data_IF_983009794563
#
_entry.id   IF_983009794563
#
_cell.length_a   1.000
_cell.length_b   1.000
_cell.length_c   1.000
_cell.angle_alpha   90.00
_cell.angle_beta   90.00
_cell.angle_gamma   90.00
#
_symmetry.space_group_name_H-M   'P 1'
#
loop_
_entity.id
_entity.type
_entity.pdbx_description
1 polymer ?
#
# COMPACT_ATOMS: atom_id res chain seq x y z
N UNK A 1 20.13 -3.56 -2.65
CA UNK A 1 21.30 -4.26 -3.28
C UNK A 1 21.96 -4.39 -4.25
N UNK A 2 21.09 -4.36 -5.17
CA UNK A 2 21.36 -3.87 -7.05
C UNK A 2 21.76 -2.92 -7.06
N UNK A 3 20.91 -1.41 -6.67
CA UNK A 3 21.05 -0.09 -6.82
C UNK A 3 22.67 0.50 -5.99
N UNK A 4 23.06 -0.71 -4.80
CA UNK A 4 23.88 0.18 -4.18
C UNK A 4 25.21 -0.35 -5.18
N UNK A 5 24.76 -1.55 -5.93
CA UNK A 5 26.23 -1.53 -6.10
C UNK A 5 26.70 -0.52 -7.59
N UNK A 6 25.68 -0.23 -8.07
CA UNK A 6 26.02 1.15 -8.89
C UNK A 6 26.51 2.24 -7.92
N UNK A 7 26.75 2.46 -7.00
CA UNK A 7 27.47 3.45 -6.14
C UNK A 7 28.79 3.28 -6.47
N UNK A 8 29.46 4.58 -7.00
CA UNK A 8 30.96 4.40 -7.01
C UNK A 8 31.71 4.63 -5.95
N UNK A 9 31.70 4.28 -4.75
CA UNK A 9 32.52 3.74 -3.66
C UNK A 9 31.99 2.74 -3.19
N UNK A 10 31.18 1.65 -3.92
CA UNK A 10 30.49 0.54 -3.32
C UNK A 10 31.48 -0.72 -3.12
N UNK A 11 32.64 -0.66 -3.98
CA UNK A 11 33.61 -1.38 -3.74
C UNK A 11 35.22 -0.90 -2.94
N UNK A 12 34.80 0.45 -2.45
CA UNK A 12 35.62 0.80 -1.29
C UNK A 12 34.88 0.12 0.20
N UNK A 13 33.76 0.80 0.25
CA UNK A 13 32.88 0.46 1.11
C UNK A 13 32.00 -0.38 1.45
N UNK A 14 31.85 -1.43 0.35
CA UNK A 14 31.10 -2.48 0.76
C UNK A 14 30.27 -3.22 2.16
N UNK A 15 31.63 -3.32 2.88
CA UNK A 15 30.81 -3.76 4.48
C UNK A 15 29.93 -2.74 4.82
N UNK A 16 30.40 -1.35 4.99
CA UNK A 16 29.63 -0.04 5.52
C UNK A 16 28.37 0.00 4.67
N UNK A 17 27.99 -0.05 3.42
CA UNK A 17 27.15 0.09 2.62
C UNK A 17 25.95 -1.19 2.98
N UNK A 18 26.09 -2.44 2.82
CA UNK A 18 25.50 -3.50 3.77
C UNK A 18 24.98 -3.19 4.92
N UNK A 19 25.78 -3.02 6.17
CA UNK A 19 25.42 -2.75 7.05
C UNK A 19 24.41 -1.46 7.26
N UNK A 20 24.82 -0.41 6.28
CA UNK A 20 23.15 0.77 6.33
C UNK A 20 21.96 0.10 5.54
N UNK A 21 22.24 -0.78 4.61
CA UNK A 21 21.13 -1.37 3.85
C UNK A 21 20.22 -2.24 4.73
N UNK A 22 21.13 -2.88 5.47
CA UNK A 22 20.29 -3.50 6.59
C UNK A 22 19.86 -3.14 7.31
N UNK A 23 20.12 -2.05 8.07
CA UNK A 23 19.83 -1.31 9.11
C UNK A 23 18.16 -0.52 8.20
N UNK A 24 18.04 -0.10 6.88
CA UNK A 24 16.98 0.51 6.71
C UNK A 24 16.00 -0.64 6.09
N UNK A 25 16.37 -1.90 6.21
CA UNK A 25 15.70 -2.92 6.05
C UNK A 25 14.49 -3.02 6.77
N UNK A 26 15.85 -3.22 8.07
CA UNK A 26 14.74 -3.43 9.63
C UNK A 26 13.86 -2.24 9.68
N UNK A 27 14.11 -1.06 9.71
CA UNK A 27 13.42 0.20 10.29
C UNK A 27 11.93 0.17 9.55
N UNK A 28 12.25 -0.17 7.92
CA UNK A 28 10.77 -0.49 6.89
C UNK A 28 10.47 -1.28 7.74
N UNK A 29 10.63 -3.12 8.33
CA UNK A 29 10.14 -4.23 9.02
C UNK A 29 9.32 -3.54 9.96
N UNK A 30 9.84 -2.49 10.38
CA UNK A 30 9.55 -2.42 12.23
C UNK A 30 8.25 -1.38 11.92
N UNK A 31 8.33 -0.12 11.06
CA UNK A 31 7.32 0.53 10.55
C UNK A 31 5.90 -0.30 10.05
N UNK A 32 6.19 -1.76 9.24
CA UNK A 32 4.80 -2.99 9.08
C UNK A 32 4.27 -3.41 9.71
N UNK A 33 5.60 -2.95 11.32
CA UNK A 33 5.38 -3.79 12.52
C UNK A 33 5.77 -5.79 12.37
N UNK A 34 6.55 -5.52 11.60
CA UNK A 34 7.46 -7.00 11.45
C UNK A 34 8.67 -6.86 11.83
N UNK A 35 8.92 -6.10 13.15
CA UNK A 35 10.87 -6.14 13.71
C UNK A 35 10.66 -8.06 13.80
N UNK A 36 9.96 -8.21 14.85
CA UNK A 36 10.48 -10.46 14.98
C UNK A 36 10.12 -10.87 14.10
N UNK A 37 9.89 -10.91 12.71
CA UNK A 37 9.54 -11.12 11.73
C UNK A 37 10.91 -11.18 10.55
N UNK A 38 11.68 -10.41 10.90
CA UNK A 38 13.42 -9.69 9.89
C UNK A 38 13.56 -10.76 9.65
N UNK A 39 13.79 -12.00 10.16
CA UNK A 39 14.97 -13.33 9.72
C UNK A 39 14.00 -14.58 9.67
N UNK A 40 12.83 -14.32 8.77
CA UNK A 40 12.15 -15.14 8.80
C UNK A 40 11.80 -15.42 7.23
N UNK A 41 11.76 -16.85 6.70
CA UNK A 41 11.29 -16.88 5.34
C UNK A 41 9.94 -16.81 4.96
N UNK A 42 9.69 -16.48 3.43
CA UNK A 42 8.48 -15.51 3.06
C UNK A 42 6.92 -17.14 3.36
N UNK A 43 7.78 -18.09 3.09
CA UNK A 43 6.29 -19.44 3.74
C UNK A 43 6.56 -19.26 5.25
N UNK A 44 6.97 -18.90 6.06
CA UNK A 44 6.91 -18.70 7.92
C UNK A 44 5.41 -17.49 7.75
N UNK A 45 5.08 -16.92 7.00
CA UNK A 45 4.49 -15.63 6.98
C UNK A 45 2.92 -15.65 6.74
N UNK A 46 2.22 -15.21 7.37
CA UNK A 46 0.65 -15.39 7.20
C UNK A 46 0.98 -14.22 6.00
N UNK A 47 -0.20 -14.09 5.56
CA UNK A 47 -0.95 -13.55 3.60
C UNK A 47 -0.86 -12.06 4.07
N UNK A 48 -1.17 -11.24 5.10
CA UNK A 48 -1.64 -10.06 5.65
C UNK A 48 0.41 -9.61 5.97
N UNK A 49 1.42 -10.27 6.55
CA UNK A 49 2.90 -10.35 6.67
C UNK A 49 3.14 -10.57 5.39
N UNK A 50 3.25 -11.47 4.75
CA UNK A 50 3.38 -11.22 3.37
C UNK A 50 3.58 -9.75 2.44
N UNK A 51 2.15 -9.66 2.57
CA UNK A 51 2.19 -8.08 1.43
C UNK A 51 2.63 -7.06 2.60
N UNK A 52 2.73 -6.84 3.54
CA UNK A 52 3.31 -5.68 4.65
C UNK A 52 4.50 -5.99 4.04
N UNK A 53 5.39 -7.00 4.07
CA UNK A 53 6.86 -7.32 3.66
C UNK A 53 6.80 -6.56 1.90
N UNK A 54 6.03 -6.97 1.09
CA UNK A 54 5.72 -6.02 -0.22
C UNK A 54 5.66 -5.05 -0.23
N UNK A 55 4.80 -4.32 0.60
CA UNK A 55 4.85 -2.91 0.75
C UNK A 55 6.25 -2.38 0.89
N UNK A 56 6.60 -3.00 2.05
CA UNK A 56 8.28 -2.17 3.00
C UNK A 56 8.91 -2.29 1.41
N UNK A 57 9.12 -3.66 0.77
CA UNK A 57 10.20 -4.05 -0.04
C UNK A 57 9.92 -2.62 -1.39
N UNK A 58 8.79 -2.09 -2.00
CA UNK A 58 8.24 -1.25 -2.51
C UNK A 58 8.69 0.31 -2.10
N UNK A 59 8.51 0.44 -0.80
CA UNK A 59 9.00 1.58 -0.20
C UNK A 59 11.00 1.84 -0.16
N UNK A 60 11.73 0.78 0.33
CA UNK A 60 12.67 0.50 0.07
C UNK A 60 13.54 1.19 -1.51
N UNK A 61 12.58 1.44 -2.44
CA UNK A 61 13.21 2.06 -3.51
C UNK A 61 13.04 3.49 -3.53
N UNK A 62 12.22 3.68 -2.38
CA UNK A 62 12.15 5.30 -2.58
C UNK A 62 11.34 5.99 -3.68
N UNK A 63 10.30 5.34 -3.74
CA UNK A 63 9.58 5.93 -5.50
C UNK A 63 8.46 6.96 -5.05
N UNK A 64 8.59 7.64 -6.23
CA UNK A 64 7.99 9.32 -5.83
C UNK A 64 6.58 8.90 -6.19
N UNK A 65 5.67 7.43 -6.32
CA UNK A 65 4.32 7.41 -6.71
C UNK A 65 4.48 5.46 -6.57
N UNK A 66 3.45 5.14 -5.53
CA UNK A 66 2.96 3.97 -5.11
C UNK A 66 1.67 3.56 -5.97
N UNK A 67 1.73 2.03 -6.29
CA UNK A 67 0.45 1.38 -7.21
C UNK A 67 0.12 0.42 -6.38
N UNK A 68 -1.18 0.68 -6.03
CA UNK A 68 -1.82 -0.72 -4.98
C UNK A 68 -2.67 -1.12 -5.93
N UNK A 69 -2.61 -2.23 -6.14
CA UNK A 69 -3.86 -3.33 -7.14
C UNK A 69 -4.37 -4.51 -5.80
N UNK A 70 -5.82 -4.01 -5.84
CA UNK A 70 -6.14 -5.05 -4.59
C UNK A 70 -6.00 -5.45 -3.71
N UNK A 71 -4.73 -5.00 -2.69
CA UNK A 71 -3.85 -5.27 -1.74
C UNK A 71 -4.42 -6.26 -0.52
N UNK A 72 -5.70 -5.97 -0.77
CA UNK A 72 -6.57 -6.59 0.01
C UNK A 72 -7.51 -8.08 -0.42
N UNK A 73 -7.30 -8.07 -2.19
CA UNK A 73 -8.25 -8.74 -2.20
C UNK A 73 -7.87 -10.94 -1.81
N UNK A 74 -6.71 -10.89 -1.23
CA UNK A 74 -6.49 -12.35 -1.22
C UNK A 74 -6.13 -12.71 0.90
N UNK A 75 -6.52 -11.53 1.64
CA UNK A 75 -6.43 -11.66 2.81
C UNK A 75 -8.29 -11.91 3.66
N UNK A 76 -8.05 -12.72 4.77
CA UNK A 76 -9.27 -12.97 5.26
C UNK A 76 -9.73 -11.29 6.32
N UNK A 77 -10.68 -10.87 6.60
CA UNK A 77 -11.02 -9.98 7.35
C UNK A 77 -10.10 -9.15 8.46
N UNK A 78 -9.66 -10.19 8.97
CA UNK A 78 -8.83 -10.00 10.54
C UNK A 78 -7.64 -9.38 9.49
N UNK A 79 -6.37 -10.03 8.80
CA UNK A 79 -5.51 -9.75 8.25
C UNK A 79 -5.66 -8.23 7.33
N UNK A 80 -7.12 -8.05 6.50
CA UNK A 80 -7.63 -7.08 6.00
C UNK A 80 -7.15 -6.10 6.51
N UNK A 81 -7.21 -5.88 7.46
CA UNK A 81 -7.77 -4.90 8.64
C UNK A 81 -5.93 -4.15 9.31
N UNK A 82 -5.24 -5.30 9.12
CA UNK A 82 -3.71 -4.89 9.29
C UNK A 82 -2.97 -3.77 8.37
N UNK A 83 -3.22 -4.66 6.75
CA UNK A 83 -3.06 -4.30 5.23
C UNK A 83 -3.89 -2.36 5.57
N UNK A 84 -4.55 -2.62 5.50
CA UNK A 84 -5.37 -0.77 5.33
C UNK A 84 -4.60 -0.26 6.67
N UNK A 85 -4.58 -0.77 7.81
CA UNK A 85 -3.99 0.39 8.75
C UNK A 85 -2.71 0.62 7.93
N UNK A 86 -1.63 0.43 7.46
CA UNK A 86 -0.38 0.14 7.40
C UNK A 86 -0.06 1.72 5.81
N UNK A 87 -1.38 1.32 4.97
CA UNK A 87 -1.71 2.17 4.09
C UNK A 87 -1.91 3.56 4.56
N UNK A 88 -3.38 3.24 5.23
CA UNK A 88 -3.37 4.72 6.34
C UNK A 88 -2.60 5.18 6.61
N UNK A 89 -1.33 5.18 7.54
CA UNK A 89 -0.51 5.29 7.80
C UNK A 89 0.58 6.38 6.71
N UNK A 90 0.48 5.39 5.92
CA UNK A 90 1.20 5.71 4.03
C UNK A 90 0.73 7.24 3.83
N UNK A 91 -0.67 7.37 3.99
CA UNK A 91 -1.06 8.32 3.40
C UNK A 91 -0.94 9.44 4.14
N UNK A 92 -1.44 9.73 6.09
CA UNK A 92 -0.88 10.25 6.75
C UNK A 92 0.50 10.92 6.66
N UNK A 93 1.63 10.37 5.90
CA UNK A 93 2.67 10.79 5.84
C UNK A 93 2.91 11.03 4.38
N UNK A 94 2.01 11.65 3.78
CA UNK A 94 2.17 12.56 2.63
C UNK A 94 2.38 11.59 1.27
N UNK A 95 2.42 10.36 1.48
CA UNK A 95 2.81 9.18 0.48
C UNK A 95 2.16 9.14 -0.70
N UNK A 96 2.89 9.61 -1.86
CA UNK A 96 1.48 9.87 -3.31
C UNK A 96 1.35 8.35 -3.36
N UNK A 97 -0.15 7.87 -3.90
CA UNK A 97 -0.33 6.79 -3.70
C UNK A 97 -1.51 6.74 -4.68
N UNK A 98 -1.47 5.14 -5.94
CA UNK A 98 -2.53 5.01 -6.37
C UNK A 98 -3.55 3.96 -6.05
N UNK A 99 -4.32 3.65 -5.50
CA UNK A 99 -4.89 1.98 -4.74
C UNK A 99 -6.39 1.83 -5.67
N UNK A 100 -6.10 0.69 -5.98
CA UNK A 100 -7.21 -0.24 -6.96
C UNK A 100 -8.02 -0.75 -5.82
N UNK A 101 -9.19 -0.80 -5.42
CA UNK A 101 -9.49 -1.44 -4.27
C UNK A 101 -11.41 -1.63 -4.36
N UNK A 102 -11.72 -3.08 -3.61
CA UNK A 102 -12.80 -2.93 -3.16
C UNK A 102 -13.49 -2.36 -1.57
N UNK A 103 -12.71 -1.44 -0.92
CA UNK A 103 -12.99 -1.56 0.24
C UNK A 103 -13.21 0.07 0.26
N UNK A 104 -14.88 0.30 0.23
CA UNK A 104 -15.12 1.28 0.09
C UNK A 104 -15.18 2.29 1.48
N UNK A 105 -15.15 1.61 2.70
CA UNK A 105 -15.12 2.59 3.83
C UNK A 105 -13.62 3.27 3.87
N UNK A 106 -12.60 2.55 3.37
CA UNK A 106 -11.57 2.53 3.43
C UNK A 106 -11.44 3.69 2.14
N UNK A 107 -11.41 3.45 1.56
CA UNK A 107 -10.88 4.59 0.10
C UNK A 107 -11.89 5.80 0.81
N UNK A 108 -13.61 6.02 1.20
CA UNK A 108 -13.86 7.28 1.27
C UNK A 108 -12.98 8.29 2.88
N UNK A 109 -12.01 7.00 3.48
CA UNK A 109 -11.78 8.02 4.48
C UNK A 109 -9.99 8.07 4.65
N UNK A 110 -9.54 7.47 3.49
CA UNK A 110 -8.07 8.09 2.99
C UNK A 110 -7.60 8.67 1.65
N UNK A 111 -8.66 8.51 0.79
CA UNK A 111 -8.22 8.85 -0.28
C UNK A 111 -8.63 10.36 -0.55
N UNK A 112 -7.88 11.23 -0.97
CA UNK A 112 -8.30 12.80 -1.40
C UNK A 112 -9.38 12.13 -2.76
N UNK A 113 -9.00 11.96 -4.12
CA UNK A 113 -10.11 11.27 -4.83
C UNK A 113 -9.93 10.01 -4.85
N UNK A 114 -11.34 9.76 -5.75
CA UNK A 114 -11.95 8.64 -6.25
C UNK A 114 -12.66 8.47 -7.50
N UNK A 115 -12.08 7.85 -8.35
CA UNK A 115 -12.26 7.61 -10.23
C UNK A 115 -13.11 6.52 -10.19
N UNK A 116 -14.39 6.70 -9.93
CA UNK A 116 -15.17 5.26 -10.23
C UNK A 116 -15.06 4.72 -11.93
N UNK A 117 -14.75 3.33 -11.91
CA UNK A 117 -14.85 3.22 -13.64
C UNK A 117 -15.49 1.95 -14.13
N UNK A 118 -15.90 1.85 -14.95
CA UNK A 118 -16.82 0.52 -15.47
C UNK A 118 -16.68 0.67 -16.78
N UNK A 119 -16.74 -0.61 -17.75
CA UNK A 119 -16.39 -0.82 -19.06
C UNK A 119 -15.50 -0.06 -19.10
N UNK A 120 -14.90 0.28 -18.73
CA UNK A 120 -13.26 0.49 -18.95
C UNK A 120 -12.91 2.12 -19.58
N UNK A 121 -13.99 2.81 -18.68
CA UNK A 121 -13.99 4.04 -18.45
C UNK A 121 -14.27 5.03 -16.85
N UNK A 122 -14.05 5.92 -17.23
CA UNK A 122 -14.16 6.81 -15.74
C UNK A 122 -15.50 7.23 -15.92
N UNK A 123 -16.23 6.97 -15.46
CA UNK A 123 -17.97 7.29 -15.13
C UNK A 123 -17.92 8.50 -14.39
N UNK A 124 -17.49 7.94 -12.96
CA UNK A 124 -17.06 9.25 -12.34
C UNK A 124 -16.19 9.60 -11.37
N UNK A 125 -15.80 11.49 -11.37
CA UNK A 125 -14.69 11.14 -10.09
C UNK A 125 -14.67 12.23 -9.23
N UNK A 126 -14.38 12.50 -8.26
CA UNK A 126 -14.32 13.47 -7.02
C UNK A 126 -13.63 13.39 -5.96
N UNK A 127 -13.96 14.35 -4.95
CA UNK A 127 -13.51 14.23 -3.92
C UNK A 127 -14.05 13.39 -2.97
N UNK A 128 -13.60 11.92 -2.36
CA UNK A 128 -13.57 10.91 -1.59
C UNK A 128 -14.94 10.88 -0.95
N UNK A 129 -14.65 11.79 -0.42
CA UNK A 129 -16.30 11.46 0.85
C UNK A 129 -17.86 11.99 0.08
N UNK A 130 -17.15 12.79 -1.09
CA UNK A 130 -18.49 13.38 -1.57
C UNK A 130 -18.96 12.74 -2.98
N UNK A 131 -18.02 11.59 -3.23
CA UNK A 131 -18.14 10.37 -4.28
C UNK A 131 -19.02 9.28 -3.83
N UNK A 132 -18.29 9.02 -2.27
CA UNK A 132 -18.94 8.12 -1.93
C UNK A 132 -20.43 7.90 -1.13
N UNK A 133 -20.37 9.39 -0.28
CA UNK A 133 -21.47 9.78 0.26
C UNK A 133 -22.69 10.36 -0.75
N UNK A 134 -22.52 10.80 -1.49
CA UNK A 134 -23.02 11.80 -2.60
C UNK A 134 -22.97 11.76 -4.05
N UNK A 135 -22.68 10.29 -4.64
CA UNK A 135 -22.49 10.21 -6.15
C UNK A 135 -23.97 10.25 -6.92
N UNK A 136 -23.43 11.20 -8.30
CA UNK A 136 -23.92 11.78 -9.13
C UNK A 136 -24.55 10.92 -10.23
N UNK A 137 -23.82 9.83 -10.87
CA UNK A 137 -23.58 9.30 -11.70
C UNK A 137 -24.82 7.97 -11.08
N UNK A 138 -25.67 7.31 -11.82
CA UNK A 138 -26.56 6.58 -12.20
C UNK A 138 -25.92 4.96 -11.39
N UNK A 139 -25.02 5.08 -12.04
CA UNK A 139 -24.07 3.82 -11.82
C UNK A 139 -22.83 3.51 -11.00
N UNK A 140 -22.85 4.54 -10.46
CA UNK A 140 -22.34 5.13 -8.91
C UNK A 140 -22.98 4.51 -7.70
N UNK A 141 -23.79 4.96 -7.99
CA UNK A 141 -25.07 4.85 -6.65
C UNK A 141 -25.64 3.41 -6.88
N UNK A 142 -25.82 2.49 -8.21
CA UNK A 142 -25.97 1.02 -7.84
C UNK A 142 -24.90 0.40 -7.52
N UNK A 143 -23.66 0.60 -8.08
CA UNK A 143 -22.53 0.36 -7.13
C UNK A 143 -22.41 -0.27 -5.83
N UNK A 144 -22.21 1.75 -5.37
CA UNK A 144 -21.96 1.89 -4.19
C UNK A 144 -23.59 1.15 -3.45
N UNK A 145 -24.73 1.06 -3.81
CA UNK A 145 -25.65 0.80 -2.91
C UNK A 145 -25.36 -1.21 -2.27
N UNK A 146 -24.50 -1.34 -2.71
CA UNK A 146 -24.27 -3.08 -2.20
C UNK A 146 -22.85 -2.84 -1.18
N UNK A 147 -22.48 -1.46 -0.93
CA UNK A 147 -21.36 -1.24 0.52
C UNK A 147 -22.23 -0.24 1.37
N UNK A 148 -23.74 -0.39 1.13
CA UNK A 148 -24.04 0.84 2.31
C UNK A 148 -25.04 0.20 3.54
N UNK A 149 -24.50 -1.46 3.76
CA UNK A 149 -25.20 -1.72 4.94
C UNK A 149 -23.93 -1.92 5.99
#
# INVERSE_FOLDING_TARGET
ELLARERPDYKANKKAIHAELEQQARELLAQMGLSERANHYPHQLSGGQQQRVAIARALALHPDILCFDEPTSALDPELTGEVLRVLRDLADRKTTMIIVTHEMHFARDVADRILFMDGGVVVEEGPAKQLIEHPQEERTKQFLAHYAE
#
